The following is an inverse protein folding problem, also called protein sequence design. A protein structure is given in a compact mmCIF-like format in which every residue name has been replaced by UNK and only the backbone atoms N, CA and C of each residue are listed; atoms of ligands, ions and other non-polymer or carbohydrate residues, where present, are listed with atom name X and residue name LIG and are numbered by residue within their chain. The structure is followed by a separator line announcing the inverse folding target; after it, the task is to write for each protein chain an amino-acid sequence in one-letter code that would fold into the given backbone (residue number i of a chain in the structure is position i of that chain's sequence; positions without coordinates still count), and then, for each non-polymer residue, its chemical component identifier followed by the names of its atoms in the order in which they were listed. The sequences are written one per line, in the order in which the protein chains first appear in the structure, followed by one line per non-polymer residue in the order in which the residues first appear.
data_IF_660135837974
#
_entry.id   IF_660135837974
#
_cell.length_a   1.000
_cell.length_b   1.000
_cell.length_c   1.000
_cell.angle_alpha   90.00
_cell.angle_beta   90.00
_cell.angle_gamma   90.00
#
_symmetry.space_group_name_H-M   'P 1'
#
loop_
_entity.id
_entity.type
_entity.pdbx_description
1 polymer ?
#
# COMPACT_ATOMS: atom_id res chain seq x y z
N UNK A 1 -35.27 62.12 20.94
CA UNK A 1 -35.69 61.91 19.65
C UNK A 1 -34.51 61.32 19.10
N UNK A 2 -34.19 60.43 18.15
CA UNK A 2 -35.84 59.39 17.89
C UNK A 2 -35.38 58.11 18.10
N UNK A 3 -36.15 57.30 17.94
CA UNK A 3 -35.70 55.54 17.56
C UNK A 3 -35.86 55.16 16.00
N UNK A 4 -35.57 54.54 15.69
CA UNK A 4 -35.51 53.52 14.56
C UNK A 4 -34.69 52.50 15.07
N UNK A 5 -35.40 51.27 15.48
CA UNK A 5 -36.40 50.19 15.13
C UNK A 5 -36.34 49.98 13.20
N UNK A 6 -36.22 48.52 12.85
CA UNK A 6 -37.29 47.08 13.58
C UNK A 6 -36.08 46.17 13.27
N UNK A 7 -36.20 44.81 13.99
CA UNK A 7 -36.91 44.00 13.62
C UNK A 7 -36.36 42.65 12.47
N UNK A 8 -36.82 41.17 12.06
CA UNK A 8 -37.14 40.38 13.56
C UNK A 8 -36.79 38.87 13.33
N UNK A 9 -36.43 37.83 14.60
CA UNK A 9 -36.24 36.30 13.84
C UNK A 9 -35.89 35.47 13.28
N UNK A 10 -35.95 34.46 14.17
CA UNK A 10 -36.35 33.79 14.68
C UNK A 10 -35.29 32.23 15.26
N UNK A 11 -35.14 32.21 16.49
CA UNK A 11 -34.68 31.01 16.99
C UNK A 11 -35.90 30.01 17.32
N UNK A 12 -35.96 28.53 17.12
CA UNK A 12 -36.98 28.00 17.56
C UNK A 12 -36.05 26.21 18.07
N UNK A 13 -35.89 25.98 19.46
CA UNK A 13 -35.63 24.59 19.57
C UNK A 13 -36.91 23.69 19.97
N UNK A 14 -36.92 22.48 19.57
CA UNK A 14 -37.88 22.25 20.14
C UNK A 14 -37.18 20.43 19.65
N UNK A 15 -37.94 19.67 20.88
CA UNK A 15 -37.27 18.14 21.22
C UNK A 15 -38.48 17.25 21.10
N UNK A 16 -37.89 15.97 20.73
CA UNK A 16 -38.80 14.84 21.11
C UNK A 16 -39.76 14.21 20.39
N UNK A 17 -39.63 13.26 19.41
CA UNK A 17 -41.29 12.12 19.41
C UNK A 17 -40.10 10.46 19.38
N UNK A 18 -40.67 9.70 19.88
CA UNK A 18 -40.86 8.27 19.54
C UNK A 18 -41.44 7.71 18.53
N UNK A 19 -40.97 6.39 18.34
CA UNK A 19 -41.47 5.37 17.58
C UNK A 19 -40.69 4.40 16.24
N UNK A 20 -40.83 3.09 16.48
CA UNK A 20 -40.84 1.66 15.64
C UNK A 20 -40.77 1.77 14.23
N UNK A 21 -39.63 0.65 13.94
CA UNK A 21 -39.71 -0.17 12.91
C UNK A 21 -40.93 -0.59 13.16
N UNK A 22 -41.61 -0.93 11.31
CA UNK A 22 -40.05 -2.19 10.42
C UNK A 22 -40.15 -1.92 8.84
N UNK A 23 -39.76 -3.34 8.25
CA UNK A 23 -39.54 -3.64 7.18
C UNK A 23 -40.29 -2.85 5.75
N UNK A 24 -39.33 -3.06 4.99
CA UNK A 24 -40.29 -2.92 2.95
C UNK A 24 -40.99 -4.25 2.71
N UNK A 25 -41.56 -3.89 1.92
CA UNK A 25 -42.63 -4.76 1.17
C UNK A 25 -42.08 -4.25 -0.54
N UNK A 26 -42.01 -5.57 -1.59
CA UNK A 26 -41.94 -5.30 -2.64
C UNK A 26 -42.94 -4.81 -3.73
N UNK A 27 -42.50 -4.14 -4.49
CA UNK A 27 -43.92 -3.79 -5.48
C UNK A 27 -42.77 -4.24 -7.09
N UNK A 28 -43.53 -4.97 -7.75
CA UNK A 28 -43.31 -5.18 -9.19
C UNK A 28 -43.38 -3.79 -10.34
N UNK A 29 -42.88 -3.72 -11.63
CA UNK A 29 -43.42 -3.13 -12.66
C UNK A 29 -42.70 -3.57 -13.99
N UNK A 30 -43.63 -3.35 -15.13
CA UNK A 30 -43.14 -4.52 -16.18
C UNK A 30 -43.47 -3.14 -17.30
N UNK A 31 -42.94 -3.59 -18.78
CA UNK A 31 -42.72 -3.01 -20.27
C UNK A 31 -41.69 -3.44 -20.91
N UNK A 32 -41.46 -4.12 -22.22
CA UNK A 32 -42.66 -3.96 -23.28
C UNK A 32 -41.88 -2.62 -24.43
N UNK A 33 -41.64 -2.27 -25.30
CA UNK A 33 -41.37 -3.22 -26.55
C UNK A 33 -40.15 -2.85 -27.57
N UNK A 34 -40.07 -3.26 -28.61
CA UNK A 34 -40.38 -4.04 -29.87
C UNK A 34 -39.54 -4.42 -30.96
N UNK A 35 -39.15 -5.64 -31.39
CA UNK A 35 -39.63 -6.01 -32.92
C UNK A 35 -38.98 -5.52 -33.72
N UNK A 36 -38.01 -6.49 -34.98
CA UNK A 36 -38.41 -7.58 -36.04
C UNK A 36 -37.23 -8.41 -36.13
N UNK A 37 -37.44 -9.17 -36.75
CA UNK A 37 -37.85 -9.88 -38.35
C UNK A 37 -37.03 -9.79 -39.29
N UNK A 38 -36.10 -10.67 -39.79
CA UNK A 38 -37.16 -11.88 -40.07
C UNK A 38 -36.24 -12.58 -41.54
N UNK A 39 -36.62 -13.62 -41.97
CA UNK A 39 -35.97 -14.97 -43.19
C UNK A 39 -34.43 -15.80 -43.68
N UNK A 40 -34.96 -16.76 -43.73
CA UNK A 40 -33.61 -17.93 -43.95
C UNK A 40 -33.26 -18.38 -45.74
N UNK A 41 -33.34 -19.48 -46.41
CA UNK A 41 -33.24 -20.94 -45.83
C UNK A 41 -32.51 -21.77 -45.77
N UNK A 42 -32.68 -23.14 -45.03
CA UNK A 42 -32.32 -24.48 -46.24
C UNK A 42 -30.66 -25.00 -45.84
N UNK A 43 -29.78 -26.04 -46.43
CA UNK A 43 -30.06 -27.48 -45.83
C UNK A 43 -29.02 -28.29 -46.47
N UNK A 44 -28.73 -29.76 -46.59
CA UNK A 44 -28.78 -30.74 -45.70
C UNK A 44 -28.11 -31.95 -45.35
N UNK A 45 -28.11 -32.59 -44.46
CA UNK A 45 -27.60 -34.31 -44.16
C UNK A 45 -26.20 -34.21 -43.52
N UNK A 46 -25.71 -35.60 -42.89
CA UNK A 46 -26.18 -36.96 -42.39
C UNK A 46 -25.77 -37.62 -41.86
N UNK A 47 -26.50 -38.77 -41.30
CA UNK A 47 -26.06 -39.71 -40.62
C UNK A 47 -25.19 -39.92 -38.94
N UNK A 48 -25.82 -40.22 -38.08
CA UNK A 48 -25.63 -41.38 -37.76
C UNK A 48 -26.47 -41.53 -36.52
N UNK A 49 -27.22 -42.61 -35.77
CA UNK A 49 -27.66 -43.34 -34.87
C UNK A 49 -26.41 -43.40 -33.88
N UNK A 50 -26.77 -43.28 -32.92
CA UNK A 50 -26.88 -44.90 -31.47
C UNK A 50 -27.91 -44.30 -30.70
N UNK A 51 -28.76 -45.40 -29.83
CA UNK A 51 -30.00 -45.16 -29.11
C UNK A 51 -29.64 -46.23 -27.71
N UNK A 52 -28.72 -45.82 -26.67
CA UNK A 52 -28.55 -46.00 -25.18
C UNK A 52 -29.72 -45.97 -25.09
N UNK A 53 -30.44 -46.82 -24.46
CA UNK A 53 -31.29 -46.94 -22.80
C UNK A 53 -30.81 -47.77 -22.40
N UNK A 54 -30.33 -47.03 -20.53
CA UNK A 54 -30.36 -47.70 -19.47
C UNK A 54 -30.84 -46.95 -18.59
N UNK A 55 -31.52 -47.04 -17.50
CA UNK A 55 -31.73 -46.57 -16.09
C UNK A 55 -31.27 -45.35 -16.00
N UNK A 56 -32.51 -44.54 -15.22
CA UNK A 56 -32.60 -43.42 -14.61
C UNK A 56 -32.58 -43.65 -13.22
N UNK A 57 -31.13 -44.02 -12.90
CA UNK A 57 -30.69 -44.29 -11.39
C UNK A 57 -30.72 -42.65 -10.66
N UNK A 58 -31.63 -42.47 -9.89
CA UNK A 58 -32.26 -41.61 -9.18
C UNK A 58 -30.86 -41.67 -8.41
N UNK A 59 -29.71 -41.02 -8.37
CA UNK A 59 -28.60 -40.45 -7.65
C UNK A 59 -29.47 -39.79 -6.59
N UNK A 60 -29.25 -40.34 -5.08
CA UNK A 60 -29.86 -39.59 -4.09
C UNK A 60 -29.07 -38.40 -3.52
N UNK A 61 -29.10 -37.39 -3.98
CA UNK A 61 -28.15 -36.44 -3.68
C UNK A 61 -27.92 -35.91 -2.37
N UNK A 62 -27.41 -36.56 -1.57
CA UNK A 62 -27.16 -36.40 0.15
C UNK A 62 -26.51 -35.42 0.50
N UNK A 63 -27.55 -33.95 0.52
CA UNK A 63 -26.79 -32.94 0.50
C UNK A 63 -26.70 -32.94 2.46
N UNK A 64 -25.52 -33.38 2.96
CA UNK A 64 -24.89 -33.16 3.72
C UNK A 64 -25.04 -31.35 4.66
N UNK A 65 -25.93 -31.45 5.19
CA UNK A 65 -26.61 -29.83 5.83
C UNK A 65 -25.20 -30.12 6.91
N UNK A 66 -24.28 -29.58 7.26
CA UNK A 66 -23.55 -29.17 7.95
C UNK A 66 -24.01 -28.06 8.88
N UNK A 67 -24.37 -28.74 10.20
CA UNK A 67 -24.70 -27.67 11.16
C UNK A 67 -24.01 -26.84 11.09
N UNK A 68 -24.76 -25.95 11.38
CA UNK A 68 -23.75 -24.24 11.55
C UNK A 68 -23.74 -24.05 12.94
N UNK A 69 -22.54 -24.69 13.58
CA UNK A 69 -22.26 -24.07 14.77
C UNK A 69 -22.19 -22.64 15.24
N UNK A 70 -23.00 -22.51 16.14
CA UNK A 70 -23.27 -20.92 16.34
C UNK A 70 -22.28 -20.41 16.65
N UNK A 71 -21.34 -19.83 16.21
CA UNK A 71 -19.88 -18.30 16.17
C UNK A 71 -20.31 -18.06 17.71
N UNK A 72 -19.95 -18.37 19.06
CA UNK A 72 -19.17 -18.06 19.97
C UNK A 72 -18.23 -17.18 19.53
N UNK A 73 -18.00 -15.84 18.90
CA UNK A 73 -16.84 -15.45 18.46
C UNK A 73 -16.84 -14.71 19.86
N UNK A 74 -16.16 -15.35 20.68
CA UNK A 74 -15.37 -14.77 22.01
C UNK A 74 -14.52 -13.89 21.78
N UNK A 75 -15.00 -12.42 21.99
CA UNK A 75 -14.14 -11.84 21.98
C UNK A 75 -13.25 -11.29 23.05
N UNK A 76 -12.21 -12.29 22.89
CA UNK A 76 -11.20 -12.42 23.88
C UNK A 76 -10.23 -11.18 23.27
N UNK A 77 -10.74 -10.09 24.27
CA UNK A 77 -9.74 -9.30 24.00
C UNK A 77 -8.14 -9.29 24.32
N UNK A 78 -7.14 -9.00 23.29
CA UNK A 78 -5.63 -9.77 23.40
C UNK A 78 -5.22 -8.93 25.23
N UNK A 79 -4.63 -10.11 25.76
CA UNK A 79 -4.47 -9.33 27.12
C UNK A 79 -3.43 -8.56 26.78
N UNK A 80 -3.46 -7.38 27.14
CA UNK A 80 -2.68 -6.06 27.11
C UNK A 80 -1.62 -6.13 27.94
N UNK A 81 -0.88 -7.03 27.99
CA UNK A 81 0.61 -7.75 28.41
C UNK A 81 1.43 -6.09 28.45
N UNK A 82 1.79 -5.39 29.78
CA UNK A 82 2.70 -4.75 29.88
C UNK A 82 4.32 -5.16 29.69
N UNK A 83 4.77 -4.33 28.92
CA UNK A 83 6.11 -4.26 28.82
C UNK A 83 7.21 -4.25 29.52
N UNK A 84 7.62 -5.04 30.51
CA UNK A 84 8.60 -5.16 31.79
C UNK A 84 10.05 -5.25 30.85
N UNK A 85 10.62 -4.37 30.67
CA UNK A 85 11.88 -3.94 30.11
C UNK A 85 12.90 -4.90 31.12
N UNK A 86 12.76 -4.50 32.47
CA UNK A 86 14.06 -5.45 33.32
C UNK A 86 14.12 -6.95 33.64
N UNK A 87 12.37 -7.69 33.46
CA UNK A 87 12.60 -8.70 33.55
C UNK A 87 12.71 -9.87 31.89
N UNK A 88 12.45 -8.82 30.65
CA UNK A 88 13.31 -9.12 29.36
C UNK A 88 14.91 -8.87 29.37
N UNK A 89 15.65 -8.05 29.98
CA UNK A 89 16.80 -7.76 30.22
C UNK A 89 17.64 -9.04 30.99
N UNK A 90 17.23 -9.64 31.72
CA UNK A 90 17.62 -10.62 32.93
C UNK A 90 17.75 -11.82 32.00
N UNK A 91 16.94 -12.38 31.51
CA UNK A 91 16.52 -13.47 30.85
C UNK A 91 16.86 -13.55 28.83
N UNK A 92 17.30 -12.49 28.49
CA UNK A 92 17.41 -11.86 26.89
C UNK A 92 18.67 -10.86 27.24
N UNK A 93 19.24 -11.09 25.58
CA UNK A 93 19.89 -9.77 25.37
C UNK A 93 19.10 -8.78 24.10
N UNK A 94 17.82 -8.09 25.82
CA UNK A 94 16.87 -7.29 25.23
C UNK A 94 17.67 -6.06 24.14
N UNK A 95 18.28 -5.33 24.50
CA UNK A 95 18.99 -4.31 24.10
C UNK A 95 19.04 -4.76 22.40
N UNK A 96 19.81 -5.59 22.14
CA UNK A 96 20.16 -6.62 20.69
C UNK A 96 18.82 -6.47 19.81
N UNK A 97 18.22 -7.06 20.38
CA UNK A 97 16.70 -7.51 19.83
C UNK A 97 16.21 -6.24 19.49
N UNK A 98 15.89 -5.20 20.24
CA UNK A 98 15.67 -4.00 20.40
C UNK A 98 16.06 -3.14 19.25
N UNK A 99 17.54 -2.96 19.15
CA UNK A 99 18.62 -2.54 17.85
C UNK A 99 18.34 -3.21 16.43
N UNK A 100 17.75 -4.37 17.00
CA UNK A 100 17.94 -5.24 15.58
C UNK A 100 16.19 -4.76 14.86
N UNK A 101 15.02 -4.81 15.60
CA UNK A 101 14.00 -4.08 15.24
C UNK A 101 14.01 -2.66 14.96
N UNK A 102 14.36 -1.70 15.30
CA UNK A 102 14.22 -0.69 15.63
C UNK A 102 15.11 -0.64 13.72
N UNK A 103 16.59 -0.95 13.65
CA UNK A 103 16.95 -1.06 12.34
C UNK A 103 15.89 -1.83 11.29
N UNK A 104 15.02 -2.45 11.22
CA UNK A 104 14.03 -2.85 10.13
C UNK A 104 13.54 -1.66 10.24
N UNK A 105 12.47 -1.15 10.74
CA UNK A 105 12.10 -0.15 10.41
C UNK A 105 12.35 1.55 9.97
N UNK A 106 13.91 1.41 10.65
CA UNK A 106 14.89 2.70 10.13
C UNK A 106 15.09 1.77 8.49
N UNK A 107 15.01 0.60 8.08
CA UNK A 107 15.42 0.16 6.71
C UNK A 107 13.80 0.54 5.48
N UNK A 108 13.03 0.64 6.51
CA UNK A 108 11.67 0.85 5.75
C UNK A 108 11.60 1.92 5.42
N UNK A 109 11.51 2.98 6.35
CA UNK A 109 12.12 4.56 6.40
C UNK A 109 12.79 5.03 4.86
N UNK A 110 14.03 4.34 4.66
CA UNK A 110 15.15 4.17 4.01
C UNK A 110 14.52 4.01 2.69
N UNK A 111 13.91 2.72 2.57
CA UNK A 111 13.45 2.10 1.23
C UNK A 111 12.05 3.01 0.78
N UNK A 112 11.33 3.49 1.24
CA UNK A 112 10.19 4.38 0.95
C UNK A 112 10.81 5.79 0.61
N UNK A 113 11.69 6.54 1.01
CA UNK A 113 12.08 7.25 0.34
C UNK A 113 12.75 7.38 -0.76
N UNK A 114 13.84 6.09 -0.74
CA UNK A 114 14.43 6.05 -2.36
C UNK A 114 13.26 5.51 -3.23
N UNK A 115 12.54 4.28 -3.15
CA UNK A 115 11.54 3.71 -3.71
C UNK A 115 10.37 4.47 -4.25
N UNK A 116 9.46 5.21 -3.40
CA UNK A 116 8.56 6.00 -3.30
C UNK A 116 8.42 7.24 -3.18
N UNK A 117 8.93 7.44 -4.21
CA UNK A 117 8.86 9.41 -4.30
C UNK A 117 7.35 9.80 -5.60
N UNK A 118 6.77 10.39 -5.70
CA UNK A 118 5.68 11.03 -5.89
C UNK A 118 6.07 12.06 -7.32
N UNK A 119 7.19 12.51 -7.24
CA UNK A 119 8.11 13.23 -7.77
C UNK A 119 9.23 12.68 -8.62
N UNK A 120 10.22 12.76 -9.29
CA UNK A 120 11.48 12.54 -10.00
C UNK A 120 11.65 13.77 -8.52
N UNK A 121 12.86 12.81 -7.51
CA UNK A 121 13.48 14.02 -6.40
C UNK A 121 14.57 14.36 -7.46
N UNK A 122 15.10 15.46 -7.25
CA UNK A 122 16.38 16.12 -7.33
C UNK A 122 17.43 14.90 -7.33
N UNK A 123 17.84 14.43 -6.38
CA UNK A 123 18.39 13.54 -5.80
C UNK A 123 18.68 11.99 -6.94
N UNK A 124 17.84 11.81 -7.68
CA UNK A 124 17.46 10.59 -8.70
C UNK A 124 18.22 11.42 -9.84
N UNK A 125 18.64 12.65 -10.21
CA UNK A 125 19.77 12.80 -11.10
C UNK A 125 20.83 13.21 -10.21
N UNK A 126 20.89 13.70 -9.76
CA UNK A 126 21.96 14.42 -8.82
C UNK A 126 23.11 12.76 -8.30
N UNK A 127 22.50 11.36 -8.83
CA UNK A 127 23.16 10.81 -8.40
C UNK A 127 23.35 9.60 -9.99
N UNK A 128 23.15 10.40 -11.00
CA UNK A 128 23.15 10.16 -12.15
C UNK A 128 24.61 9.50 -13.12
N UNK A 129 25.28 8.11 -12.62
CA UNK A 129 26.45 8.41 -13.67
C UNK A 129 26.86 9.31 -15.12
N UNK A 130 27.71 9.61 -15.44
CA UNK A 130 27.91 10.42 -16.90
C UNK A 130 29.39 9.88 -16.88
N UNK A 131 29.82 9.18 -18.18
CA UNK A 131 30.63 8.99 -18.62
C UNK A 131 31.29 10.28 -19.44
N UNK A 132 32.23 10.88 -19.31
CA UNK A 132 32.62 12.00 -19.84
C UNK A 132 34.33 12.29 -20.02
N UNK A 133 34.65 12.51 -21.25
CA UNK A 133 36.40 12.48 -21.71
C UNK A 133 37.09 11.09 -21.18
N UNK A 134 36.52 10.65 -20.71
CA UNK A 134 37.04 8.62 -20.77
C UNK A 134 37.10 8.34 -19.15
N UNK A 135 35.94 9.44 -18.23
CA UNK A 135 36.08 9.13 -16.81
C UNK A 135 34.50 8.89 -16.17
N UNK A 136 33.93 8.59 -15.43
CA UNK A 136 32.76 8.97 -15.04
C UNK A 136 32.87 9.88 -13.58
N UNK A 137 31.99 10.91 -13.84
CA UNK A 137 31.17 11.62 -13.45
C UNK A 137 30.03 11.79 -12.64
N UNK A 138 29.51 12.55 -11.52
CA UNK A 138 28.27 12.52 -11.55
C UNK A 138 27.28 14.14 -12.08
N UNK A 139 25.95 13.80 -12.68
CA UNK A 139 25.55 15.04 -12.71
C UNK A 139 25.43 16.15 -11.76
N UNK A 140 25.78 16.17 -10.48
CA UNK A 140 25.65 17.03 -9.72
C UNK A 140 27.13 17.64 -9.27
N UNK A 141 28.47 16.91 -10.14
CA UNK A 141 29.49 17.47 -10.52
C UNK A 141 29.99 18.11 -11.56
N UNK A 142 28.96 17.64 -12.63
CA UNK A 142 28.87 18.53 -13.92
C UNK A 142 27.73 20.05 -13.95
N UNK A 143 26.66 19.79 -13.64
CA UNK A 143 25.32 20.43 -13.59
C UNK A 143 24.99 21.02 -12.30
N UNK A 144 24.43 22.55 -12.31
CA UNK A 144 23.66 22.94 -10.89
C UNK A 144 22.39 22.39 -11.47
N UNK A 145 21.52 21.87 -10.76
CA UNK A 145 20.11 20.87 -10.87
C UNK A 145 19.30 22.47 -10.11
N UNK A 146 18.50 23.26 -10.67
CA UNK A 146 17.06 23.70 -10.38
C UNK A 146 16.27 23.45 -10.85
N UNK A 147 15.15 23.53 -9.90
CA UNK A 147 13.62 23.12 -9.95
C UNK A 147 13.17 24.58 -10.20
N UNK A 148 12.95 25.22 -11.71
CA UNK A 148 12.16 26.13 -12.09
C UNK A 148 10.57 26.11 -12.00
N UNK A 149 9.65 24.77 -11.96
CA UNK A 149 8.69 24.53 -11.75
C UNK A 149 8.39 23.14 -11.55
N UNK A 150 7.22 22.26 -10.82
CA UNK A 150 6.95 21.39 -10.27
C UNK A 150 7.29 20.57 -11.20
N UNK A 151 6.96 21.01 -12.98
CA UNK A 151 6.92 20.18 -13.66
C UNK A 151 7.98 20.34 -15.09
N UNK A 152 8.88 21.05 -14.37
CA UNK A 152 9.96 21.01 -15.25
C UNK A 152 11.74 21.70 -13.86
N UNK A 153 12.54 20.57 -14.50
CA UNK A 153 13.50 20.63 -13.70
C UNK A 153 14.60 21.29 -14.93
N UNK A 154 15.96 22.22 -14.43
CA UNK A 154 16.64 22.84 -15.60
C UNK A 154 17.82 22.17 -15.05
N UNK A 155 18.63 21.83 -15.56
CA UNK A 155 20.38 21.31 -15.72
C UNK A 155 20.96 22.62 -16.47
N UNK A 156 21.41 23.45 -15.65
CA UNK A 156 22.76 24.52 -15.87
C UNK A 156 24.33 23.83 -15.83
N UNK A 157 24.68 24.22 -17.26
CA UNK A 157 25.35 23.18 -17.87
C UNK A 157 27.03 24.70 -17.62
N UNK A 158 26.88 25.42 -17.27
CA UNK A 158 28.17 26.88 -17.35
C UNK A 158 29.27 26.69 -17.42
N UNK A 159 29.74 25.97 -16.40
CA UNK A 159 31.00 25.24 -16.61
C UNK A 159 31.29 24.28 -17.21
N UNK A 160 30.92 23.51 -17.87
CA UNK A 160 31.08 22.36 -18.98
C UNK A 160 29.94 21.90 -20.15
N UNK A 161 29.79 23.22 -20.78
CA UNK A 161 29.07 23.03 -21.70
C UNK A 161 29.61 21.81 -23.41
N UNK A 162 30.55 21.50 -22.90
CA UNK A 162 30.89 20.33 -23.63
C UNK A 162 30.64 19.38 -23.36
N UNK A 163 30.40 19.01 -22.03
CA UNK A 163 29.56 17.73 -21.37
C UNK A 163 28.08 17.25 -21.81
N UNK A 164 27.60 18.47 -21.97
CA UNK A 164 25.97 18.35 -22.64
C UNK A 164 25.61 16.98 -23.54
N UNK A 165 25.80 16.71 -24.61
CA UNK A 165 25.85 15.42 -25.31
C UNK A 165 25.81 14.13 -24.30
N UNK A 166 26.56 13.96 -23.39
CA UNK A 166 27.19 13.00 -22.58
C UNK A 166 25.46 13.12 -21.42
N UNK A 167 25.64 14.18 -20.70
CA UNK A 167 24.17 14.48 -19.62
C UNK A 167 22.79 13.80 -20.97
N UNK A 168 23.27 14.47 -21.79
CA UNK A 168 21.98 14.03 -22.79
C UNK A 168 21.62 12.61 -23.14
N UNK A 169 22.62 11.95 -23.58
CA UNK A 169 23.03 9.99 -23.37
C UNK A 169 22.56 10.01 -22.62
N UNK A 170 22.86 10.19 -21.24
CA UNK A 170 23.10 9.32 -20.09
C UNK A 170 21.50 9.67 -19.48
N UNK A 171 20.66 10.68 -19.25
CA UNK A 171 19.61 10.78 -19.22
C UNK A 171 18.48 10.02 -19.96
N UNK A 172 18.89 9.53 -21.15
CA UNK A 172 18.25 8.60 -22.26
C UNK A 172 17.89 7.04 -21.70
N UNK A 173 19.42 6.87 -21.10
CA UNK A 173 20.01 5.47 -20.58
C UNK A 173 18.97 5.03 -19.15
N UNK A 174 18.91 6.29 -18.58
CA UNK A 174 18.59 6.40 -17.52
C UNK A 174 17.33 5.43 -17.01
N UNK A 175 17.26 5.07 -18.16
CA UNK A 175 15.06 4.47 -17.38
C UNK A 175 13.87 5.32 -17.44
N UNK A 176 14.44 7.09 -16.87
CA UNK A 176 12.90 7.58 -16.34
C UNK A 176 12.18 7.78 -16.37
N UNK A 177 12.22 7.76 -18.50
CA UNK A 177 11.42 7.69 -20.01
C UNK A 177 10.82 9.67 -19.88
N UNK A 178 12.28 10.73 -19.45
CA UNK A 178 12.58 11.72 -19.73
C UNK A 178 12.79 12.56 -21.22
N UNK A 179 12.32 13.41 -21.53
CA UNK A 179 12.33 14.36 -22.66
C UNK A 179 12.73 15.21 -22.46
N UNK A 180 14.76 15.40 -22.57
CA UNK A 180 15.87 16.47 -22.03
C UNK A 180 15.63 17.26 -23.55
N UNK A 181 15.32 18.49 -23.31
CA UNK A 181 15.32 19.92 -24.13
C UNK A 181 16.72 20.92 -24.15
N UNK A 182 17.69 20.83 -24.67
CA UNK A 182 18.86 21.81 -24.60
C UNK A 182 18.35 23.26 -25.36
N UNK A 183 18.41 24.01 -24.61
CA UNK A 183 18.76 25.58 -24.70
C UNK A 183 20.01 26.15 -24.48
N UNK A 184 20.99 26.05 -25.38
CA UNK A 184 22.61 26.79 -25.30
C UNK A 184 23.36 25.77 -24.20
N UNK A 185 23.25 26.09 -23.23
CA UNK A 185 24.27 25.66 -21.98
C UNK A 185 23.09 25.37 -20.85
N UNK A 186 21.99 25.45 -20.86
CA UNK A 186 20.98 24.74 -19.71
C UNK A 186 19.79 23.22 -21.14
N UNK A 187 19.71 22.57 -19.95
CA UNK A 187 18.96 21.39 -20.28
C UNK A 187 17.83 21.31 -19.67
N UNK A 188 16.19 21.42 -20.21
CA UNK A 188 15.03 21.42 -19.44
C UNK A 188 14.69 19.79 -19.66
N UNK A 189 14.31 19.75 -18.44
CA UNK A 189 13.54 18.47 -17.99
C UNK A 189 12.50 18.15 -18.08
N UNK A 190 11.12 18.09 -18.72
CA UNK A 190 10.16 17.93 -18.60
C UNK A 190 9.55 16.73 -17.52
N UNK A 191 9.22 16.84 -16.53
CA UNK A 191 8.53 15.79 -15.66
C UNK A 191 7.00 15.72 -16.55
N UNK A 192 6.97 14.14 -16.47
CA UNK A 192 5.14 13.94 -17.06
C UNK A 192 4.83 14.07 -15.54
N UNK A 193 3.28 14.09 -15.95
CA UNK A 193 2.46 14.19 -15.09
C UNK A 193 2.10 12.31 -14.31
N UNK A 194 1.91 12.33 -13.35
CA UNK A 194 1.91 10.85 -12.32
C UNK A 194 0.31 11.09 -12.89
N UNK A 195 0.00 9.66 -12.97
CA UNK A 195 -1.44 8.99 -13.10
C UNK A 195 -2.01 8.40 -12.26
N UNK A 196 -3.49 8.42 -11.54
CA UNK A 196 -4.13 7.70 -11.29
C UNK A 196 -3.29 6.24 -11.16
N UNK A 197 -3.05 5.82 -11.88
CA UNK A 197 -2.89 4.53 -11.88
C UNK A 197 -1.58 4.46 -11.46
N UNK A 198 -0.49 5.17 -11.64
CA UNK A 198 0.97 5.50 -10.74
C UNK A 198 0.73 5.48 -9.77
N UNK A 199 0.35 6.26 -9.26
CA UNK A 199 0.07 6.18 -7.73
C UNK A 199 -0.99 5.33 -6.86
N UNK A 200 -1.61 4.52 -7.76
CA UNK A 200 -2.19 3.61 -6.87
C UNK A 200 -1.06 2.07 -7.34
N UNK A 201 0.00 2.02 -8.22
CA UNK A 201 0.77 1.17 -7.93
C UNK A 201 1.98 1.45 -6.97
N UNK A 202 2.37 2.64 -6.98
CA UNK A 202 3.33 3.22 -5.73
C UNK A 202 2.81 2.76 -3.98
N UNK A 203 1.29 3.03 -4.37
CA UNK A 203 1.12 2.34 -2.93
C UNK A 203 0.58 0.56 -2.89
N UNK A 204 0.86 0.13 -3.79
CA UNK A 204 0.79 -1.55 -4.02
C UNK A 204 2.35 -1.16 -3.55
N UNK A 205 2.92 -1.08 -3.84
CA UNK A 205 4.91 -0.76 -3.97
C UNK A 205 5.27 -0.96 -2.25
N UNK A 206 4.10 0.27 -1.92
CA UNK A 206 4.43 0.89 0.05
C UNK A 206 3.82 -0.41 0.90
N UNK A 207 2.82 -1.29 0.21
CA UNK A 207 2.28 -2.58 1.20
C UNK A 207 3.19 -3.69 1.00
N UNK A 208 4.00 -3.98 -0.37
CA UNK A 208 4.76 -5.23 -0.33
C UNK A 208 6.21 -4.44 0.36
N UNK A 209 6.29 -3.16 0.27
CA UNK A 209 7.58 -3.24 1.15
C UNK A 209 7.27 -3.16 2.73
N UNK A 210 6.37 -2.84 2.98
CA UNK A 210 5.73 -3.23 4.22
C UNK A 210 5.32 -4.70 5.02
N UNK A 211 5.16 -5.21 3.81
CA UNK A 211 4.50 -6.89 4.38
C UNK A 211 6.12 -7.88 4.63
N UNK A 212 7.53 -7.30 3.67
CA UNK A 212 9.05 -7.77 3.83
C UNK A 212 9.61 -7.61 5.17
N UNK A 213 8.95 -6.25 5.67
CA UNK A 213 9.52 -5.55 6.91
C UNK A 213 8.73 -6.32 8.42
N UNK A 214 7.48 -6.81 8.11
CA UNK A 214 6.67 -7.60 8.87
C UNK A 214 6.72 -8.76 9.27
N UNK A 215 7.39 -9.43 8.23
CA UNK A 215 8.17 -10.58 8.44
C UNK A 215 9.02 -10.65 8.61
N UNK A 216 10.03 -9.62 8.46
CA UNK A 216 11.29 -9.65 9.39
C UNK A 216 11.67 -9.52 10.68
N UNK A 217 10.41 -8.42 10.87
CA UNK A 217 10.18 -8.39 12.51
C UNK A 217 9.68 -9.73 12.99
N UNK A 218 8.93 -10.61 12.49
CA UNK A 218 8.28 -12.34 12.68
C UNK A 218 9.69 -13.01 12.69
N UNK A 219 10.45 -12.57 11.68
CA UNK A 219 11.54 -13.56 11.72
C UNK A 219 12.44 -13.44 13.33
N UNK A 220 12.99 -12.28 13.28
CA UNK A 220 13.63 -11.91 14.65
C UNK A 220 12.77 -12.28 15.75
N UNK A 221 11.32 -11.96 15.91
CA UNK A 221 10.48 -12.38 17.07
C UNK A 221 10.63 -14.13 16.86
N UNK A 222 10.74 -14.86 16.03
CA UNK A 222 10.56 -16.48 16.24
C UNK A 222 12.16 -16.64 16.16
N UNK A 223 13.24 -15.96 16.29
CA UNK A 223 15.08 -16.00 16.37
C UNK A 223 14.98 -16.09 17.87
N UNK A 224 14.18 -15.34 18.43
CA UNK A 224 14.56 -14.92 20.22
C UNK A 224 13.55 -15.78 20.58
N UNK A 225 12.37 -16.06 20.42
CA UNK A 225 11.23 -16.91 20.87
C UNK A 225 11.93 -18.73 21.25
N UNK A 226 13.22 -19.08 20.09
CA UNK A 226 13.93 -20.42 19.87
C UNK A 226 14.85 -20.13 21.27
N UNK A 227 15.58 -19.03 20.96
CA UNK A 227 16.65 -19.10 22.04
C UNK A 227 15.90 -19.66 23.29
N UNK A 228 14.83 -18.96 23.87
CA UNK A 228 14.02 -19.13 25.03
C UNK A 228 13.76 -20.51 25.41
N UNK A 229 13.44 -21.34 24.05
CA UNK A 229 12.96 -22.81 24.79
C UNK A 229 14.62 -23.86 24.39
N UNK A 230 15.67 -23.46 23.69
CA UNK A 230 16.95 -23.94 23.65
C UNK A 230 17.34 -23.20 25.03
N UNK A 231 16.92 -23.00 25.82
CA UNK A 231 17.71 -22.51 27.58
C UNK A 231 17.01 -23.80 28.35
N UNK A 232 17.13 -24.85 28.62
CA UNK A 232 16.73 -25.83 29.68
C UNK A 232 16.97 -25.28 31.10
N UNK A 233 17.45 -24.19 31.27
CA UNK A 233 17.22 -23.74 33.00
C UNK A 233 16.41 -22.61 33.21
N UNK A 234 15.31 -22.16 32.16
CA UNK A 234 13.98 -21.78 32.58
C UNK A 234 12.86 -22.45 33.12
N UNK A 235 12.38 -22.02 34.07
CA UNK A 235 10.91 -22.53 34.35
C UNK A 235 9.83 -22.84 32.72
N UNK A 236 8.92 -23.25 32.71
CA UNK A 236 8.04 -23.18 31.20
C UNK A 236 7.52 -21.68 31.52
N UNK A 237 6.54 -21.45 32.96
CA UNK A 237 5.92 -20.44 33.14
C UNK A 237 6.70 -19.02 32.72
N UNK A 238 7.82 -19.03 33.08
CA UNK A 238 9.02 -17.52 32.69
C UNK A 238 9.13 -17.97 31.21
N UNK A 239 9.50 -19.21 30.59
CA UNK A 239 9.69 -18.85 29.40
C UNK A 239 8.18 -18.62 28.65
N UNK A 240 7.01 -19.00 28.78
CA UNK A 240 5.56 -18.48 28.54
C UNK A 240 5.48 -16.99 28.61
N UNK A 241 5.67 -16.51 29.70
CA UNK A 241 5.73 -15.08 30.06
C UNK A 241 6.68 -14.49 29.29
N UNK A 242 7.79 -14.79 29.20
CA UNK A 242 8.83 -14.12 27.77
C UNK A 242 8.24 -14.17 26.71
N UNK A 243 7.95 -15.39 26.14
CA UNK A 243 7.29 -15.40 24.71
C UNK A 243 6.34 -14.33 24.58
N UNK A 244 4.87 -14.56 25.89
CA UNK A 244 4.34 -13.05 25.14
C UNK A 244 4.87 -12.12 25.46
N UNK A 245 5.78 -11.18 26.21
CA UNK A 245 6.69 -10.74 26.34
C UNK A 245 7.39 -10.32 25.02
N UNK A 246 8.07 -10.90 24.10
CA UNK A 246 8.51 -10.75 23.14
C UNK A 246 7.39 -10.35 22.17
N UNK A 247 6.43 -11.31 22.23
CA UNK A 247 5.22 -10.64 21.19
C UNK A 247 4.86 -9.30 21.36
N UNK A 248 5.00 -8.77 22.70
CA UNK A 248 4.07 -7.73 22.89
C UNK A 248 5.18 -6.47 22.22
N UNK A 249 6.54 -6.94 22.36
CA UNK A 249 7.32 -5.93 21.90
C UNK A 249 7.29 -5.71 20.05
N UNK A 250 7.31 -7.17 19.58
CA UNK A 250 7.26 -6.72 17.94
C UNK A 250 6.01 -6.43 17.79
N UNK A 251 4.86 -6.78 17.93
CA UNK A 251 3.20 -5.81 17.62
C UNK A 251 3.61 -4.40 17.65
N UNK A 252 4.28 -3.54 18.50
CA UNK A 252 4.48 -2.46 18.92
C UNK A 252 5.49 -1.90 17.83
N UNK A 253 6.28 -2.46 17.36
CA UNK A 253 7.34 -2.34 16.23
C UNK A 253 6.11 -2.59 14.61
N UNK A 254 5.62 -3.30 14.59
CA UNK A 254 4.21 -3.83 13.41
C UNK A 254 3.82 -3.02 13.15
N UNK A 255 3.07 -2.22 14.66
CA UNK A 255 2.35 -1.17 14.58
C UNK A 255 2.73 0.82 14.13
N UNK A 256 4.04 0.48 14.60
CA UNK A 256 4.82 1.97 14.23
C UNK A 256 4.97 1.42 12.47
N UNK A 257 5.32 0.38 12.10
CA UNK A 257 5.33 0.10 10.34
C UNK A 257 4.24 0.11 9.69
N UNK A 258 3.23 -0.46 10.41
CA UNK A 258 1.92 0.20 10.18
C UNK A 258 1.38 1.76 9.90
N UNK A 259 1.56 2.02 11.02
CA UNK A 259 1.26 4.16 10.85
C UNK A 259 2.08 4.38 9.68
N UNK A 260 3.52 4.30 9.43
CA UNK A 260 3.91 5.04 8.74
C UNK A 260 4.20 4.24 7.40
N UNK A 261 3.39 3.07 6.86
CA UNK A 261 2.95 2.85 5.32
C UNK A 261 1.47 3.48 5.51
N UNK A 262 0.93 3.79 6.80
CA UNK A 262 -1.05 4.36 6.16
C UNK A 262 -0.14 5.97 6.04
N UNK A 263 0.49 6.11 6.54
CA UNK A 263 1.07 7.92 6.16
C UNK A 263 1.27 7.97 5.04
N UNK A 264 2.72 7.36 4.24
CA UNK A 264 2.86 7.00 3.05
C UNK A 264 1.91 6.71 1.95
N UNK A 265 0.71 5.81 2.42
CA UNK A 265 -0.31 5.41 1.65
C UNK A 265 -1.22 6.66 0.98
N UNK A 266 -1.29 7.05 2.22
CA UNK A 266 -2.27 8.34 2.30
C UNK A 266 -1.72 9.83 1.26
N UNK A 267 -0.16 10.13 1.56
CA UNK A 267 0.31 10.80 0.70
C UNK A 267 0.70 10.55 -0.78
N UNK A 268 0.93 9.15 -1.02
CA UNK A 268 1.07 8.80 -2.34
C UNK A 268 -0.22 9.01 -3.18
N UNK A 269 -1.40 8.69 -2.55
CA UNK A 269 -2.64 8.87 -3.51
C UNK A 269 -2.95 10.36 -3.31
N UNK A 270 -2.55 11.23 -2.39
CA UNK A 270 -3.21 12.58 -2.70
C UNK A 270 -4.57 12.69 -1.94
N UNK A 271 -5.31 11.90 -0.90
CA UNK A 271 -6.94 12.13 -0.51
C UNK A 271 -6.69 13.02 0.91
N UNK A 272 -6.44 14.40 0.31
CA UNK A 272 -6.02 15.22 1.75
C UNK A 272 -6.49 16.38 0.61
#
# INVERSE_FOLDING_TARGET
MLKITSAVGAQVVFTLRHSRNPCPVALQYLGKLDVKSQIGPKLPSSIFLNKIVSNSCCTHLSVRCYAKNKDKKSNKGQKKVSIDENLLAEHLKYNAMKTEMEKAVAALKNNYIKNLSLRSSTGALDSLPVTFEGDEYLIQDLAQIVRKNPKTIILNMISFPQAIPAVLESLKASGMNLNPQQDKTSIFIPIPKVTKEHRENLSKGAKALFIKTKDTIKELQNKNIKLLKDNDSLATDLVHTLQDQITAVADKYVLEAQRIMEEKQNELKGDS
#
